data_IF_879806686695
#
_entry.id   IF_879806686695
#
_cell.length_a   1.000
_cell.length_b   1.000
_cell.length_c   1.000
_cell.angle_alpha   90.00
_cell.angle_beta   90.00
_cell.angle_gamma   90.00
#
_symmetry.space_group_name_H-M   'P 1'
#
loop_
_entity.id
_entity.type
_entity.pdbx_description
1 polymer ?
#
# COMPACT_ATOMS: atom_id res chain seq x y z
N UNK A 1 18.02 -31.75 4.62
CA UNK A 1 17.57 -30.76 4.30
C UNK A 1 16.03 -31.34 3.39
N UNK A 2 15.07 -30.90 3.67
CA UNK A 2 14.22 -31.80 3.04
C UNK A 2 13.71 -31.36 1.69
N UNK A 3 13.63 -31.98 0.48
CA UNK A 3 13.43 -31.99 -0.87
C UNK A 3 12.14 -32.39 -1.59
N UNK A 4 12.40 -32.32 -2.12
CA UNK A 4 10.86 -32.24 -3.23
C UNK A 4 11.54 -32.81 -4.48
N UNK A 5 10.85 -34.36 -5.09
CA UNK A 5 11.23 -34.63 -6.50
C UNK A 5 10.17 -34.56 -7.14
N UNK A 6 11.06 -33.94 -8.40
CA UNK A 6 9.73 -33.63 -9.89
C UNK A 6 10.74 -34.47 -10.94
N UNK A 7 9.68 -35.13 -11.30
CA UNK A 7 9.79 -36.44 -12.37
C UNK A 7 9.51 -35.86 -13.95
N UNK A 8 10.18 -35.55 -15.09
CA UNK A 8 10.32 -35.10 -16.09
C UNK A 8 10.84 -35.92 -17.13
N UNK A 9 10.65 -35.68 -17.91
CA UNK A 9 10.97 -36.41 -19.40
C UNK A 9 12.50 -37.15 -19.09
N UNK A 10 13.62 -36.23 -18.99
CA UNK A 10 14.82 -36.64 -18.63
C UNK A 10 15.10 -37.12 -17.82
N UNK A 11 14.36 -37.42 -16.36
CA UNK A 11 14.82 -38.17 -15.08
C UNK A 11 14.01 -37.59 -14.48
N UNK A 12 14.62 -37.85 -13.25
CA UNK A 12 14.28 -37.19 -11.98
C UNK A 12 14.89 -35.33 -10.87
N UNK A 13 14.56 -34.74 -11.40
CA UNK A 13 14.61 -33.64 -10.25
C UNK A 13 14.91 -33.33 -8.63
N UNK A 14 16.06 -33.30 -8.23
CA UNK A 14 15.78 -32.98 -6.28
C UNK A 14 15.57 -31.56 -6.53
N UNK A 15 14.74 -30.75 -5.54
CA UNK A 15 14.83 -29.23 -5.42
C UNK A 15 14.35 -29.29 -4.18
N UNK A 16 15.73 -28.04 -3.44
CA UNK A 16 15.23 -28.01 -2.12
C UNK A 16 14.23 -27.25 -1.94
N UNK A 17 13.83 -27.32 -0.36
CA UNK A 17 12.51 -26.78 0.52
C UNK A 17 13.27 -25.74 1.34
N UNK A 18 12.64 -24.86 1.14
CA UNK A 18 13.05 -23.37 1.91
C UNK A 18 11.84 -23.12 3.10
N UNK A 19 12.30 -23.55 4.57
CA UNK A 19 11.32 -23.82 5.18
C UNK A 19 10.56 -22.01 6.01
N UNK A 20 9.46 -22.32 6.26
CA UNK A 20 9.36 -20.79 6.80
C UNK A 20 9.01 -21.45 8.48
N UNK A 21 9.33 -20.53 9.09
CA UNK A 21 8.68 -20.13 10.32
C UNK A 21 7.59 -20.61 10.75
N UNK A 22 6.51 -19.64 9.98
CA UNK A 22 4.84 -20.18 9.75
C UNK A 22 4.37 -20.33 8.73
N UNK A 23 3.40 -20.98 8.31
CA UNK A 23 3.19 -20.63 6.90
C UNK A 23 3.36 -21.17 5.88
N UNK A 24 3.44 -21.47 4.91
CA UNK A 24 3.92 -22.91 3.65
C UNK A 24 5.24 -22.63 3.17
N UNK A 25 6.01 -23.34 2.80
CA UNK A 25 7.63 -23.50 2.82
C UNK A 25 7.53 -23.31 1.14
N UNK A 26 8.75 -23.13 0.64
CA UNK A 26 9.00 -22.28 -0.65
C UNK A 26 9.97 -23.79 -1.33
N UNK A 27 9.61 -24.37 -2.63
CA UNK A 27 10.59 -25.44 -3.02
C UNK A 27 11.36 -23.94 -3.78
N UNK A 28 12.58 -24.74 -3.76
CA UNK A 28 13.80 -23.70 -4.81
C UNK A 28 13.83 -24.37 -6.04
N UNK A 29 13.36 -23.32 -6.77
CA UNK A 29 13.19 -24.11 -8.61
C UNK A 29 14.57 -22.78 -9.36
N UNK A 30 15.54 -22.67 -8.64
CA UNK A 30 17.03 -22.37 -9.60
C UNK A 30 17.85 -23.42 -10.44
N UNK A 31 17.43 -24.70 -10.16
CA UNK A 31 18.53 -25.30 -11.17
C UNK A 31 17.09 -26.13 -11.73
N UNK A 32 15.78 -25.81 -11.52
CA UNK A 32 15.15 -26.11 -13.33
C UNK A 32 15.47 -26.48 -14.56
N UNK A 33 15.78 -25.02 -14.78
CA UNK A 33 15.89 -24.51 -16.68
C UNK A 33 16.89 -25.09 -16.94
N UNK A 34 18.11 -25.25 -15.67
CA UNK A 34 19.40 -25.99 -16.27
C UNK A 34 19.22 -27.69 -16.74
N UNK A 35 18.79 -27.85 -15.56
CA UNK A 35 18.85 -29.24 -15.72
C UNK A 35 17.35 -30.23 -16.75
N UNK A 36 16.44 -29.60 -16.72
CA UNK A 36 15.49 -29.85 -17.48
C UNK A 36 14.98 -29.35 -18.57
N UNK A 37 15.43 -27.92 -19.05
CA UNK A 37 14.75 -27.28 -20.17
C UNK A 37 13.78 -26.61 -19.60
N UNK A 38 13.12 -26.85 -18.88
CA UNK A 38 11.84 -26.00 -18.81
C UNK A 38 11.79 -24.97 -17.54
N UNK A 39 10.83 -24.14 -17.60
CA UNK A 39 10.42 -23.02 -16.17
C UNK A 39 9.15 -22.88 -15.86
N UNK A 40 9.77 -22.41 -14.46
CA UNK A 40 8.32 -22.06 -14.11
C UNK A 40 6.95 -21.43 -14.70
N UNK A 41 5.91 -21.54 -15.06
CA UNK A 41 5.16 -20.76 -15.48
C UNK A 41 3.52 -20.51 -14.40
N UNK A 42 3.77 -19.25 -14.20
CA UNK A 42 2.57 -18.69 -13.02
C UNK A 42 2.74 -16.87 -13.09
N UNK A 43 1.58 -16.71 -14.00
CA UNK A 43 1.07 -15.79 -14.56
C UNK A 43 0.65 -14.79 -13.18
N UNK A 44 1.31 -13.54 -12.79
CA UNK A 44 0.59 -12.52 -11.76
C UNK A 44 1.51 -13.55 -10.43
N UNK A 45 2.30 -14.69 -10.29
CA UNK A 45 2.87 -14.90 -9.26
C UNK A 45 2.30 -15.28 -7.84
N UNK A 46 1.35 -16.00 -8.35
CA UNK A 46 -0.43 -16.49 -7.82
C UNK A 46 0.41 -17.42 -6.46
N UNK A 47 1.39 -18.30 -6.70
CA UNK A 47 2.35 -19.27 -6.27
C UNK A 47 3.77 -19.41 -6.49
N UNK A 48 3.89 -18.59 -6.39
CA UNK A 48 5.72 -17.75 -6.26
C UNK A 48 6.03 -16.81 -5.33
N UNK A 49 6.83 -17.77 -4.37
CA UNK A 49 7.79 -17.00 -3.11
C UNK A 49 8.70 -16.13 -3.94
N UNK A 50 8.91 -14.80 -3.88
CA UNK A 50 9.94 -14.18 -4.84
C UNK A 50 11.11 -13.57 -3.83
N UNK A 51 10.78 -14.07 -2.44
CA UNK A 51 12.49 -13.67 -1.08
C UNK A 51 11.49 -14.49 -0.04
N UNK A 52 12.38 -14.07 1.05
CA UNK A 52 12.25 -14.52 2.51
C UNK A 52 12.14 -13.11 2.91
N UNK A 53 11.02 -13.41 4.08
CA UNK A 53 11.03 -11.84 4.78
C UNK A 53 10.92 -12.11 5.84
N UNK A 54 10.93 -11.16 7.22
CA UNK A 54 10.98 -11.51 8.07
C UNK A 54 9.89 -10.11 9.14
N UNK A 55 9.20 -9.22 8.12
CA UNK A 55 8.67 -8.20 8.37
C UNK A 55 7.20 -8.29 8.36
N UNK A 56 6.37 -9.12 7.56
CA UNK A 56 5.21 -9.35 7.84
C UNK A 56 4.29 -11.07 7.97
N UNK A 57 3.85 -11.22 7.99
CA UNK A 57 3.24 -12.44 8.43
C UNK A 57 1.80 -12.85 8.22
N UNK A 58 0.87 -13.08 7.11
CA UNK A 58 -0.44 -13.20 6.87
C UNK A 58 -0.68 -14.65 7.07
N UNK A 59 -1.66 -14.82 7.39
CA UNK A 59 -2.79 -16.65 7.46
C UNK A 59 -3.80 -15.47 6.96
N UNK A 60 -4.44 -16.59 5.30
CA UNK A 60 -5.59 -15.49 5.16
C UNK A 60 -6.58 -16.70 5.34
N UNK A 61 -6.86 -17.96 5.65
CA UNK A 61 -7.77 -18.80 6.26
C UNK A 61 -7.93 -18.04 7.54
N UNK A 62 -6.73 -18.06 8.20
CA UNK A 62 -7.29 -17.77 9.64
C UNK A 62 -7.67 -16.33 9.89
N UNK A 63 -7.11 -15.30 9.31
CA UNK A 63 -7.81 -13.72 9.06
C UNK A 63 -6.47 -13.40 10.05
N UNK A 64 -5.16 -13.96 9.88
CA UNK A 64 -4.46 -13.04 11.26
C UNK A 64 -3.02 -12.18 10.34
N UNK A 65 -2.68 -11.11 10.72
CA UNK A 65 -1.85 -10.38 10.69
C UNK A 65 -1.10 -9.69 11.22
N UNK A 66 0.33 -9.53 10.86
CA UNK A 66 1.54 -9.53 12.12
C UNK A 66 2.48 -8.94 12.05
N UNK A 67 2.76 -8.00 12.07
CA UNK A 67 4.05 -7.35 12.08
C UNK A 67 5.26 -7.26 12.44
N UNK A 68 6.16 -7.84 12.10
CA UNK A 68 7.42 -8.44 12.79
C UNK A 68 6.94 -9.62 14.25
N UNK A 69 5.80 -10.07 14.13
CA UNK A 69 4.85 -11.14 14.91
C UNK A 69 3.93 -10.44 15.89
N UNK A 70 4.14 -8.81 16.30
CA UNK A 70 3.12 -8.06 17.03
C UNK A 70 1.44 -8.52 15.95
N UNK A 71 0.55 -8.67 16.79
CA UNK A 71 -1.09 -8.55 16.30
C UNK A 71 -1.36 -7.25 15.98
N UNK A 72 -1.96 -7.46 14.53
CA UNK A 72 -2.24 -5.97 14.18
C UNK A 72 -3.25 -5.15 14.91
N UNK A 73 -4.05 -5.96 15.46
CA UNK A 73 -5.08 -5.45 16.57
C UNK A 73 -4.73 -4.83 17.81
N UNK A 74 -3.21 -5.16 18.01
CA UNK A 74 -2.30 -4.80 19.49
C UNK A 74 -2.21 -3.57 18.92
N UNK A 75 -1.11 -3.20 17.59
CA UNK A 75 -0.53 -2.27 16.96
C UNK A 75 -1.31 -1.50 16.36
N UNK A 76 -2.65 -1.38 16.20
CA UNK A 76 -3.45 -0.55 15.81
C UNK A 76 -4.32 0.09 17.11
N UNK A 77 -4.37 -0.18 18.49
CA UNK A 77 -4.63 -0.22 19.45
C UNK A 77 -3.89 0.92 20.40
N UNK A 78 -2.59 0.14 20.84
CA UNK A 78 -1.69 0.70 21.78
C UNK A 78 -0.49 1.51 21.13
N UNK A 79 -0.31 1.27 19.89
CA UNK A 79 1.02 2.08 19.12
C UNK A 79 0.54 3.60 18.01
N UNK A 80 1.15 4.45 17.57
CA UNK A 80 1.71 5.32 17.09
C UNK A 80 2.14 5.33 15.86
N UNK A 81 1.44 5.36 14.45
CA UNK A 81 2.09 5.21 13.23
C UNK A 81 3.52 4.98 13.41
N UNK A 82 4.43 6.25 13.88
CA UNK A 82 5.47 6.70 13.62
C UNK A 82 6.83 5.48 14.84
N UNK A 83 5.23 4.28 15.69
CA UNK A 83 6.33 3.31 16.72
C UNK A 83 5.89 2.11 15.69
N UNK A 84 4.87 2.10 14.96
CA UNK A 84 5.18 1.08 14.24
C UNK A 84 5.85 1.35 12.67
N UNK A 85 5.77 2.22 12.31
CA UNK A 85 7.39 2.66 11.29
C UNK A 85 8.68 2.09 11.47
N UNK A 86 9.35 2.48 13.02
CA UNK A 86 10.34 2.34 13.84
C UNK A 86 10.47 0.19 13.44
N UNK A 87 9.11 -0.15 14.38
CA UNK A 87 8.87 -1.60 14.37
C UNK A 87 9.09 -2.13 12.89
N UNK A 88 8.74 -1.97 11.77
CA UNK A 88 8.77 -2.19 10.23
C UNK A 88 10.24 -2.03 10.11
N UNK A 89 10.85 -1.14 10.21
CA UNK A 89 12.16 -0.60 10.25
C UNK A 89 13.46 -1.26 10.22
N UNK A 90 13.37 -1.39 11.99
CA UNK A 90 14.34 -1.87 12.27
C UNK A 90 14.51 -3.11 13.32
N UNK A 91 12.57 -3.51 12.88
CA UNK A 91 12.85 -5.15 13.81
C UNK A 91 12.21 -5.26 15.08
N UNK A 92 12.18 -4.23 15.73
CA UNK A 92 11.68 -4.20 17.39
C UNK A 92 10.81 -3.21 17.59
N UNK A 93 9.87 -2.98 18.59
CA UNK A 93 9.37 -1.81 19.10
C UNK A 93 10.57 -0.75 19.65
N UNK A 94 10.70 0.21 19.46
CA UNK A 94 11.40 1.30 19.95
C UNK A 94 11.11 1.44 21.69
N UNK A 95 12.32 1.62 22.19
CA UNK A 95 12.04 2.34 23.90
C UNK A 95 11.94 3.80 23.17
N UNK A 96 11.89 4.19 24.84
CA UNK A 96 10.90 5.87 24.47
C UNK A 96 12.31 6.62 24.12
N UNK A 97 13.16 6.46 24.55
CA UNK A 97 14.45 7.64 23.94
C UNK A 97 14.71 7.40 22.41
N UNK A 98 14.76 6.04 21.75
CA UNK A 98 15.11 5.63 20.42
C UNK A 98 13.51 6.13 19.35
N UNK A 99 12.25 6.26 20.08
CA UNK A 99 10.80 6.76 19.31
C UNK A 99 11.12 8.29 19.36
N UNK A 100 11.17 8.86 20.57
CA UNK A 100 11.80 10.63 20.85
C UNK A 100 13.02 10.51 19.65
N UNK A 101 14.04 9.98 19.72
CA UNK A 101 15.12 10.33 18.59
C UNK A 101 14.18 10.45 17.16
N UNK A 102 13.71 9.23 16.71
CA UNK A 102 13.44 9.13 15.57
C UNK A 102 12.23 9.79 14.84
N UNK A 103 11.67 10.20 16.06
CA UNK A 103 10.25 11.29 15.37
C UNK A 103 10.72 13.01 15.41
N UNK A 104 12.00 12.98 16.25
CA UNK A 104 13.05 14.27 16.05
C UNK A 104 13.26 14.63 14.61
N UNK A 105 14.12 13.59 14.59
CA UNK A 105 14.79 13.02 13.05
C UNK A 105 13.94 13.52 11.93
N UNK A 106 12.63 12.97 12.15
CA UNK A 106 11.60 12.59 10.76
C UNK A 106 11.15 14.23 10.95
N UNK A 107 10.96 15.13 12.07
CA UNK A 107 10.22 15.83 12.27
C UNK A 107 10.96 16.80 11.93
N UNK A 108 12.33 17.11 11.81
CA UNK A 108 13.35 18.47 11.41
C UNK A 108 13.57 17.95 9.60
N UNK A 109 13.01 17.17 9.33
CA UNK A 109 13.67 16.59 7.73
C UNK A 109 12.37 17.00 7.25
N UNK A 110 11.50 17.46 7.72
CA UNK A 110 9.93 17.80 6.71
C UNK A 110 9.88 18.97 5.66
N UNK A 111 10.74 19.47 6.18
CA UNK A 111 10.84 20.23 4.62
C UNK A 111 11.57 20.07 3.57
N UNK A 112 10.68 20.82 2.37
CA UNK A 112 11.70 20.54 1.00
C UNK A 112 12.09 21.33 0.55
N UNK A 113 13.33 21.09 0.13
CA UNK A 113 13.84 22.55 -0.98
C UNK A 113 12.84 23.32 -1.89
N UNK A 114 12.93 24.65 -0.87
CA UNK A 114 12.46 25.65 -2.30
C UNK A 114 12.12 25.35 -3.74
N UNK A 115 13.06 24.59 -4.09
CA UNK A 115 13.10 24.67 -6.01
C UNK A 115 11.67 23.95 -5.97
N UNK A 116 11.83 23.02 -4.98
CA UNK A 116 10.81 22.07 -5.25
C UNK A 116 9.49 22.30 -5.31
N UNK A 117 9.38 24.03 -4.76
CA UNK A 117 7.65 24.84 -4.94
C UNK A 117 7.97 24.76 -6.76
N UNK A 118 8.92 25.12 -7.43
CA UNK A 118 8.45 25.38 -9.05
C UNK A 118 7.90 24.03 -9.40
N UNK A 119 8.52 22.73 -9.32
CA UNK A 119 8.68 21.43 -9.92
C UNK A 119 7.05 21.33 -9.69
N UNK A 120 6.17 21.50 -8.55
CA UNK A 120 4.77 21.84 -8.35
C UNK A 120 4.13 22.40 -9.04
N UNK A 121 4.75 23.63 -9.27
CA UNK A 121 3.58 25.09 -10.27
C UNK A 121 4.19 24.26 -11.63
N UNK A 122 5.00 23.49 -12.16
CA UNK A 122 4.87 22.65 -13.20
C UNK A 122 3.88 21.44 -13.97
N UNK A 123 3.45 21.27 -13.07
CA UNK A 123 1.69 20.12 -12.93
C UNK A 123 0.06 20.98 -13.53
N UNK A 124 -0.23 20.62 -14.35
CA UNK A 124 -1.43 21.11 -14.38
C UNK A 124 -2.56 21.25 -13.42
N UNK A 125 -3.07 22.07 -13.17
CA UNK A 125 -3.98 22.08 -11.49
C UNK A 125 -4.85 20.52 -11.34
N UNK A 126 -5.46 20.20 -12.62
CA UNK A 126 -6.15 18.75 -12.25
C UNK A 126 -5.24 17.39 -12.68
N UNK A 127 -3.81 17.57 -12.43
CA UNK A 127 -3.28 16.70 -12.48
C UNK A 127 -3.88 15.67 -11.25
N UNK A 128 -3.35 14.38 -11.31
CA UNK A 128 -3.98 13.12 -10.79
C UNK A 128 -2.93 13.17 -9.03
N UNK A 129 -3.26 13.40 -7.79
CA UNK A 129 -2.51 13.23 -6.80
C UNK A 129 -1.05 12.55 -6.50
N UNK A 130 -1.89 10.68 -7.11
CA UNK A 130 -0.88 9.63 -7.10
C UNK A 130 0.19 10.24 -8.20
N UNK A 131 0.56 10.78 -9.46
CA UNK A 131 1.18 11.01 -10.13
C UNK A 131 2.03 12.13 -9.76
N UNK A 132 1.61 13.07 -9.48
CA UNK A 132 2.26 13.92 -8.88
C UNK A 132 3.17 13.65 -7.60
N UNK A 133 2.42 12.56 -6.64
CA UNK A 133 3.65 12.73 -5.95
C UNK A 133 4.32 11.52 -6.11
N UNK A 134 4.01 10.42 -7.11
CA UNK A 134 5.62 9.48 -7.34
C UNK A 134 6.84 10.17 -8.03
N UNK A 135 5.93 11.19 -9.04
CA UNK A 135 7.03 12.12 -9.75
C UNK A 135 8.08 12.94 -8.94
N UNK A 136 7.32 13.83 -7.81
CA UNK A 136 8.03 14.42 -6.86
C UNK A 136 8.86 13.39 -5.57
N UNK A 137 8.74 12.29 -5.49
CA UNK A 137 9.00 11.18 -4.11
C UNK A 137 10.49 10.71 -5.67
N UNK A 138 10.31 10.31 -6.85
CA UNK A 138 11.55 10.68 -7.82
C UNK A 138 12.67 12.21 -7.36
N UNK A 139 11.67 12.97 -7.93
CA UNK A 139 12.51 14.16 -7.96
C UNK A 139 13.51 14.50 -6.52
N UNK A 140 13.03 14.44 -5.09
CA UNK A 140 13.57 14.72 -4.35
C UNK A 140 14.83 14.10 -4.06
N UNK A 141 15.37 12.96 -5.08
CA UNK A 141 16.24 12.36 -5.03
C UNK A 141 17.78 13.24 -5.37
N UNK A 142 16.99 14.11 -6.36
CA UNK A 142 18.30 14.81 -7.56
C UNK A 142 18.90 16.15 -6.38
N UNK A 143 18.10 16.54 -5.03
CA UNK A 143 18.67 17.57 -3.86
C UNK A 143 19.71 16.66 -2.93
N UNK A 144 19.77 15.54 -3.50
CA UNK A 144 20.55 14.70 -2.59
C UNK A 144 21.38 13.58 -2.46
N UNK A 145 22.18 13.78 -3.98
CA UNK A 145 22.98 13.01 -5.18
C UNK A 145 23.78 12.77 -4.17
N UNK A 146 24.55 12.78 -3.02
CA UNK A 146 25.38 12.66 -2.83
C UNK A 146 25.31 11.50 -1.26
N UNK A 147 24.17 11.48 -1.50
CA UNK A 147 23.69 9.72 0.05
C UNK A 147 23.08 9.11 -0.36
N UNK A 148 23.26 8.41 -1.42
CA UNK A 148 22.07 8.18 -2.43
C UNK A 148 22.78 6.25 -2.61
N UNK A 149 24.00 6.09 -1.92
CA UNK A 149 24.46 4.37 -2.10
C UNK A 149 23.74 3.59 -1.26
N UNK A 150 23.17 2.44 -2.13
CA UNK A 150 22.12 1.48 -1.02
C UNK A 150 22.60 0.64 -0.32
N UNK A 151 24.14 0.78 0.00
CA UNK A 151 25.30 0.35 0.53
C UNK A 151 26.07 0.25 1.80
N UNK A 152 25.74 2.06 1.55
CA UNK A 152 26.09 2.58 2.59
C UNK A 152 25.04 3.14 3.66
N UNK A 153 25.40 2.44 4.78
CA UNK A 153 24.53 2.35 5.96
C UNK A 153 23.48 3.64 6.51
N UNK A 154 24.57 4.47 6.62
CA UNK A 154 24.48 6.32 6.67
C UNK A 154 23.44 6.58 5.51
N UNK A 155 23.51 6.96 4.60
CA UNK A 155 22.80 7.01 3.03
C UNK A 155 21.46 6.08 3.03
N UNK A 156 21.47 5.00 3.37
CA UNK A 156 20.06 4.50 3.67
C UNK A 156 19.03 4.82 4.82
N UNK A 157 19.64 5.30 5.69
CA UNK A 157 19.21 5.66 7.01
C UNK A 157 18.49 7.24 6.76
N UNK A 158 19.80 8.28 6.62
CA UNK A 158 19.53 9.49 5.76
C UNK A 158 17.97 9.21 4.96
N UNK A 159 18.06 8.41 3.60
CA UNK A 159 16.86 8.32 2.90
C UNK A 159 15.54 8.07 3.33
N UNK A 160 16.20 6.87 4.16
CA UNK A 160 14.65 6.43 4.78
C UNK A 160 13.89 7.60 5.64
N UNK A 161 14.82 8.19 6.62
CA UNK A 161 14.18 9.30 7.55
C UNK A 161 13.65 11.05 6.78
N UNK A 162 14.44 11.08 5.34
CA UNK A 162 13.94 11.91 3.86
C UNK A 162 12.88 11.76 3.44
N UNK A 163 12.41 10.08 3.40
CA UNK A 163 10.89 9.56 2.83
C UNK A 163 10.25 9.94 3.94
N UNK A 164 10.45 9.16 5.03
CA UNK A 164 9.26 9.49 5.87
C UNK A 164 9.03 10.67 6.37
N UNK A 165 9.50 11.74 6.46
CA UNK A 165 9.69 13.50 7.06
C UNK A 165 8.95 14.03 5.52
N UNK A 166 9.33 13.71 4.19
CA UNK A 166 8.76 14.98 3.67
C UNK A 166 7.74 14.02 2.46
N UNK A 167 7.38 12.50 2.16
CA UNK A 167 6.10 12.64 1.47
C UNK A 167 4.53 13.16 2.19
N UNK A 168 4.57 13.24 3.54
CA UNK A 168 3.69 14.09 3.79
C UNK A 168 3.41 15.18 3.16
N UNK A 169 4.67 16.22 3.52
CA UNK A 169 4.59 17.44 2.65
C UNK A 169 4.30 17.67 1.24
N UNK A 170 4.65 16.74 0.97
CA UNK A 170 4.35 16.16 -0.94
C UNK A 170 3.01 16.06 -1.07
N UNK A 171 2.35 15.42 -0.38
CA UNK A 171 1.00 14.93 -0.71
C UNK A 171 0.01 16.22 -0.41
N UNK A 172 0.29 16.80 0.53
CA UNK A 172 -0.07 17.99 1.25
C UNK A 172 -0.24 19.38 -0.09
N UNK A 173 1.08 19.12 -0.90
CA UNK A 173 1.27 19.98 -1.81
C UNK A 173 0.83 19.65 -2.96
N UNK A 174 0.83 18.32 -3.23
CA UNK A 174 -0.01 17.94 -4.76
C UNK A 174 -1.23 18.43 -4.60
N UNK A 175 -1.94 17.78 -3.19
CA UNK A 175 -3.69 18.99 -2.72
C UNK A 175 -3.60 19.36 -3.05
N UNK A 176 -3.01 21.26 -2.21
CA UNK A 176 -2.96 22.24 -2.08
C UNK A 176 -2.90 22.66 -3.37
N UNK A 177 -2.24 22.29 -4.54
CA UNK A 177 -1.84 22.46 -5.76
C UNK A 177 -3.21 22.60 -6.53
N UNK A 178 -3.94 21.23 -6.50
CA UNK A 178 -5.06 20.72 -7.26
C UNK A 178 -6.28 21.47 -7.04
N UNK A 179 -6.64 22.38 -5.82
CA UNK A 179 -7.38 23.30 -5.62
C UNK A 179 -6.96 24.27 -5.56
N UNK A 180 -5.89 25.04 -5.64
CA UNK A 180 -5.39 25.95 -6.15
C UNK A 180 -5.45 27.23 -4.84
N UNK A 181 -4.79 26.54 -3.61
CA UNK A 181 -4.55 27.13 -2.33
C UNK A 181 -3.34 27.29 -2.22
N UNK A 182 -2.63 28.40 -1.14
CA UNK A 182 -1.29 28.11 -0.63
C UNK A 182 -0.57 27.14 0.18
N UNK A 183 0.55 26.72 -0.12
CA UNK A 183 1.69 25.87 -0.07
C UNK A 183 1.81 26.32 1.34
N UNK A 184 1.50 25.22 2.59
CA UNK A 184 1.76 25.50 4.11
C UNK A 184 3.13 24.47 4.09
N UNK A 185 4.25 25.53 5.09
CA UNK A 185 5.23 24.81 5.46
C UNK A 185 4.57 23.87 6.90
N UNK A 186 5.57 22.69 6.98
CA UNK A 186 5.49 21.61 8.35
C UNK A 186 5.94 22.73 9.15
N UNK A 187 5.00 22.31 10.40
CA UNK A 187 5.63 23.05 11.83
C UNK A 187 5.41 22.01 12.63
N UNK A 188 6.92 22.33 13.50
CA UNK A 188 8.07 21.39 14.05
C UNK A 188 7.05 21.12 15.64
N UNK A 189 6.16 21.85 16.07
CA UNK A 189 5.14 21.89 17.60
C UNK A 189 4.38 20.73 17.57
N UNK A 190 4.04 20.26 16.13
CA UNK A 190 2.95 19.21 15.45
C UNK A 190 3.14 17.99 15.50
N UNK A 191 2.69 16.55 16.04
CA UNK A 191 2.64 15.22 15.71
C UNK A 191 2.73 15.34 13.93
N UNK A 192 2.80 13.81 13.69
CA UNK A 192 3.03 13.45 12.28
C UNK A 192 2.02 13.71 11.74
N UNK A 193 1.09 13.02 12.17
CA UNK A 193 -0.57 13.25 11.32
C UNK A 193 -1.16 14.34 11.23
N UNK A 194 -0.82 15.06 12.69
CA UNK A 194 -1.57 16.55 12.90
C UNK A 194 -0.85 17.38 12.18
N UNK A 195 0.47 17.26 11.93
CA UNK A 195 1.10 18.46 10.86
C UNK A 195 0.45 18.05 9.61
N UNK A 196 0.22 16.79 8.57
CA UNK A 196 0.08 16.44 7.60
C UNK A 196 -1.54 17.22 7.64
N UNK A 197 -2.54 17.03 8.67
CA UNK A 197 -3.94 17.24 8.34
C UNK A 197 -3.75 18.86 8.52
N UNK A 198 -2.79 19.98 9.06
CA UNK A 198 -2.70 20.87 8.73
C UNK A 198 -2.39 21.88 7.45
N UNK A 199 -1.19 21.15 6.79
CA UNK A 199 -0.90 21.48 6.19
C UNK A 199 -1.38 21.19 4.68
N UNK A 200 -2.58 20.25 4.57
CA UNK A 200 -3.70 19.69 3.68
C UNK A 200 -4.90 20.35 4.13
N UNK A 201 -5.09 21.03 4.92
CA UNK A 201 -6.39 21.65 5.32
C UNK A 201 -6.56 23.00 5.97
N UNK A 202 -5.26 23.54 6.34
CA UNK A 202 -5.17 24.56 7.03
C UNK A 202 -5.20 25.86 5.71
N UNK A 203 -4.53 27.04 6.16
CA UNK A 203 -4.83 28.23 5.25
C UNK A 203 -3.81 29.20 6.17
N UNK A 204 -3.01 30.05 5.32
CA UNK A 204 -2.37 31.18 6.14
C UNK A 204 -3.18 31.97 6.44
N UNK A 205 -4.45 32.33 6.33
CA UNK A 205 -5.12 33.59 6.88
C UNK A 205 -5.72 33.15 8.33
N UNK A 206 -5.99 32.17 8.85
CA UNK A 206 -6.31 31.34 9.99
C UNK A 206 -5.66 29.94 10.70
N UNK A 207 -5.37 30.09 12.33
CA UNK A 207 -5.00 29.34 12.75
C UNK A 207 -5.87 27.82 12.46
N UNK A 208 -5.29 26.79 12.40
CA UNK A 208 -5.90 25.45 11.83
C UNK A 208 -5.95 24.41 12.67
N UNK A 209 -6.84 24.52 13.80
CA UNK A 209 -7.27 23.37 15.17
C UNK A 209 -7.17 21.84 14.36
N UNK A 210 -6.75 21.24 14.79
CA UNK A 210 -6.08 19.50 14.65
C UNK A 210 -7.73 18.78 15.58
N UNK A 211 -8.84 18.77 15.29
CA UNK A 211 -9.32 17.77 16.00
C UNK A 211 -8.56 16.12 15.88
N UNK A 212 -8.24 15.95 17.32
CA UNK A 212 -7.75 15.15 18.09
C UNK A 212 -8.42 14.00 17.47
N UNK A 213 -9.47 13.10 17.59
CA UNK A 213 -9.81 12.26 17.01
C UNK A 213 -9.65 12.03 15.80
N UNK A 214 -9.73 12.76 15.01
CA UNK A 214 -9.33 12.52 13.49
C UNK A 214 -8.26 11.94 12.87
N UNK A 215 -7.28 13.18 14.07
CA UNK A 215 -5.82 12.76 13.56
C UNK A 215 -5.32 11.32 14.30
N UNK A 216 -5.92 10.97 15.61
CA UNK A 216 -5.92 9.35 16.33
C UNK A 216 -6.38 8.07 14.91
N UNK A 217 -7.36 8.77 14.36
CA UNK A 217 -7.91 7.59 13.55
C UNK A 217 -7.38 7.64 12.35
N UNK A 218 -6.47 8.83 11.74
CA UNK A 218 -5.49 8.59 10.66
C UNK A 218 -4.58 8.10 10.73
N UNK A 219 -4.35 8.31 11.97
CA UNK A 219 -3.06 7.58 12.39
C UNK A 219 -2.84 6.26 12.39
N UNK A 220 -4.36 5.74 13.13
CA UNK A 220 -4.63 4.08 13.13
C UNK A 220 -4.66 3.47 11.95
N UNK A 221 -5.20 4.16 10.64
CA UNK A 221 -5.85 4.13 9.14
C UNK A 221 -4.07 4.02 8.35
N UNK A 222 -3.55 4.65 8.73
CA UNK A 222 -2.01 4.44 8.68
C UNK A 222 -1.47 3.02 9.17
N UNK A 223 -1.26 2.79 10.41
CA UNK A 223 -0.83 1.89 10.62
C UNK A 223 -1.55 0.38 9.93
N UNK A 224 -2.77 0.01 10.04
CA UNK A 224 -3.16 -0.57 9.15
C UNK A 224 -3.07 -0.56 7.84
N UNK A 225 -2.24 -0.04 6.71
CA UNK A 225 -1.89 -0.08 6.06
C UNK A 225 -0.10 -0.30 5.68
N UNK A 226 0.39 -0.29 6.62
CA UNK A 226 2.01 0.34 6.99
C UNK A 226 2.37 -1.20 6.12
N UNK A 227 2.14 -2.32 6.38
CA UNK A 227 2.59 -3.58 5.67
C UNK A 227 1.70 -4.17 4.97
N UNK A 228 1.83 -5.15 3.88
CA UNK A 228 1.18 -6.49 3.75
C UNK A 228 1.41 -7.14 2.75
N UNK A 229 2.59 -7.79 3.43
CA UNK A 229 3.67 -8.59 2.35
C UNK A 229 4.00 -8.31 0.85
N UNK A 230 4.32 -9.53 0.35
CA UNK A 230 4.51 -9.08 -1.21
C UNK A 230 3.23 -9.16 -2.26
N UNK A 231 2.41 -7.69 -1.83
CA UNK A 231 1.28 -7.17 -2.82
C UNK A 231 2.27 -6.47 -3.89
N UNK A 232 1.56 -6.00 -4.86
CA UNK A 232 2.00 -5.81 -6.42
C UNK A 232 2.89 -4.44 -6.30
N UNK A 233 3.07 -3.49 -5.29
CA UNK A 233 3.39 -2.23 -4.97
C UNK A 233 5.02 -2.65 -4.18
N UNK A 234 4.65 -3.53 -3.43
CA UNK A 234 6.00 -4.04 -2.84
C UNK A 234 7.38 -5.06 -3.59
N UNK A 235 6.35 -5.46 -3.71
CA UNK A 235 6.98 -6.58 -5.33
C UNK A 235 7.80 -5.51 -6.33
N UNK A 236 7.03 -4.70 -6.23
CA UNK A 236 7.53 -3.42 -7.51
C UNK A 236 8.74 -2.96 -6.76
N UNK A 237 8.70 -2.43 -5.51
CA UNK A 237 9.95 -1.53 -4.71
C UNK A 237 10.99 -2.29 -5.10
N UNK A 238 10.72 -3.73 -4.50
CA UNK A 238 12.02 -4.74 -4.16
C UNK A 238 12.48 -5.29 -5.47
N UNK A 239 11.64 -5.45 -6.94
CA UNK A 239 11.92 -5.54 -8.18
C UNK A 239 12.88 -4.62 -8.77
N UNK A 240 12.35 -2.99 -8.44
CA UNK A 240 13.43 -2.09 -9.36
C UNK A 240 14.97 -2.12 -7.91
N UNK A 241 14.24 -2.12 -6.68
CA UNK A 241 15.71 -1.77 -5.93
C UNK A 241 16.48 -3.04 -6.40
N UNK A 242 16.43 -4.46 -6.78
CA UNK A 242 17.20 -5.17 -7.01
C UNK A 242 17.92 -5.07 -8.08
N UNK A 243 17.87 -3.66 -8.74
CA UNK A 243 18.54 -3.57 -9.48
C UNK A 243 19.73 -2.34 -8.87
N UNK A 244 20.08 -2.61 -7.68
CA UNK A 244 20.59 -1.03 -6.84
C UNK A 244 20.04 -0.11 -6.86
N UNK A 245 19.03 -0.22 -7.74
CA UNK A 245 17.90 1.69 -7.39
C UNK A 245 18.33 1.95 -6.14
N UNK A 246 18.22 3.58 -5.52
CA UNK A 246 18.51 4.05 -4.66
C UNK A 246 16.90 4.04 -4.22
N UNK A 247 16.79 4.00 -3.02
CA UNK A 247 15.59 3.78 -2.05
C UNK A 247 14.54 5.03 -2.52
N UNK A 248 14.16 6.34 -3.09
CA UNK A 248 13.78 6.98 -3.79
C UNK A 248 12.64 6.35 -4.81
N UNK A 249 14.03 6.41 -6.01
CA UNK A 249 13.29 5.47 -7.24
C UNK A 249 12.81 4.28 -6.94
N UNK A 250 13.02 3.45 -6.07
CA UNK A 250 12.21 2.33 -5.90
C UNK A 250 10.73 3.10 -5.03
N UNK A 251 10.69 3.65 -4.43
CA UNK A 251 9.78 3.70 -3.38
C UNK A 251 8.27 4.31 -4.63
N UNK A 252 9.03 5.45 -5.73
CA UNK A 252 8.58 5.96 -6.17
C UNK A 252 7.57 5.11 -7.14
N UNK A 253 8.03 3.74 -8.08
CA UNK A 253 7.78 2.65 -8.61
C UNK A 253 6.88 1.91 -7.64
N UNK A 254 7.24 1.78 -6.62
CA UNK A 254 5.71 1.27 -5.61
C UNK A 254 4.72 2.36 -5.64
N UNK A 255 5.09 3.63 -5.34
CA UNK A 255 3.54 4.72 -5.48
C UNK A 255 2.72 4.58 -6.75
N UNK A 256 3.82 4.24 -8.39
CA UNK A 256 2.92 4.20 -9.07
C UNK A 256 2.38 2.81 -9.68
N UNK A 257 2.78 1.94 -8.67
CA UNK A 257 2.19 -0.06 -9.07
C UNK A 257 1.09 0.29 -8.15
N UNK A 258 1.31 1.33 -7.12
CA UNK A 258 -0.17 1.59 -6.27
C UNK A 258 -1.79 2.11 -6.75
N UNK A 259 -0.49 3.00 -7.39
CA UNK A 259 -2.08 4.06 -8.31
C UNK A 259 -3.03 3.47 -9.30
N UNK A 260 -2.19 1.88 -9.62
CA UNK A 260 -3.04 1.18 -10.30
C UNK A 260 -4.39 0.73 -10.23
N UNK A 261 -5.99 0.64 -10.71
CA UNK A 261 -6.89 0.34 -10.14
C UNK A 261 -6.79 -0.76 -9.59
N UNK A 262 -6.55 -1.71 -9.75
CA UNK A 262 -6.50 -3.42 -9.43
C UNK A 262 -5.74 -3.52 -8.06
N UNK A 263 -5.07 -2.18 -7.51
CA UNK A 263 -4.33 -2.19 -6.20
C UNK A 263 -4.72 -1.34 -4.97
N UNK A 264 -4.44 0.24 -5.31
CA UNK A 264 -5.11 0.96 -4.55
C UNK A 264 -6.19 1.96 -4.82
N UNK A 265 -7.25 1.27 -5.79
CA UNK A 265 -8.10 1.60 -5.95
C UNK A 265 -9.57 1.44 -5.26
N UNK A 266 -9.45 0.43 -4.27
CA UNK A 266 -10.39 -0.29 -3.98
C UNK A 266 -11.91 0.45 -3.04
N UNK A 267 -11.09 1.36 -2.17
CA UNK A 267 -11.85 2.13 -1.29
C UNK A 267 -12.46 3.34 -1.81
N UNK A 268 -12.17 4.00 -2.96
CA UNK A 268 -12.25 4.73 -4.18
C UNK A 268 -13.44 4.13 -4.57
N UNK A 269 -13.29 2.60 -5.48
CA UNK A 269 -14.98 1.99 -5.75
C UNK A 269 -15.68 1.88 -4.57
N UNK A 270 -15.53 1.67 -3.50
CA UNK A 270 -16.43 1.39 -2.63
C UNK A 270 -17.86 2.68 -2.23
N UNK A 271 -16.86 3.61 -2.26
CA UNK A 271 -17.64 4.91 -2.11
C UNK A 271 -18.19 5.22 -3.63
N UNK A 272 -18.06 4.99 -4.80
CA UNK A 272 -18.67 4.79 -6.00
C UNK A 272 -19.67 4.30 -6.05
N UNK A 273 -19.54 3.02 -5.32
CA UNK A 273 -20.70 1.70 -5.59
C UNK A 273 -21.73 2.26 -4.52
N UNK A 274 -21.55 3.16 -3.28
CA UNK A 274 -22.34 3.37 -2.04
C UNK A 274 -23.00 4.94 -2.96
N UNK A 275 -22.35 5.28 -3.17
CA UNK A 275 -23.09 6.82 -3.94
C UNK A 275 -24.14 6.11 -5.50
N UNK A 276 -23.70 5.39 -5.86
CA UNK A 276 -24.63 4.43 -7.16
C UNK A 276 -25.81 4.54 -6.42
N UNK A 277 -26.07 3.50 -5.21
CA UNK A 277 -26.86 2.56 -4.60
C UNK A 277 -27.63 3.77 -4.21
N UNK A 278 -27.12 4.94 -3.18
CA UNK A 278 -27.99 5.90 -3.03
C UNK A 278 -28.74 6.68 -4.31
N UNK A 279 -28.28 7.08 -4.98
CA UNK A 279 -28.53 7.85 -6.56
C UNK A 279 -29.64 6.90 -6.90
N UNK A 280 -29.69 5.44 -7.34
CA UNK A 280 -30.55 4.26 -7.35
C UNK A 280 -31.71 4.65 -6.10
N UNK A 281 -32.41 5.45 -5.31
CA UNK A 281 -33.04 5.22 -4.62
C UNK A 281 -32.51 4.50 -3.16
N UNK A 282 -31.49 4.30 -3.27
CA UNK A 282 -30.97 3.43 -1.60
C UNK A 282 -31.30 1.94 -1.43
N UNK A 283 -31.70 0.96 -2.27
CA UNK A 283 -32.65 -0.30 -2.55
C UNK A 283 -31.74 -0.51 -2.28
N UNK A 284 -30.64 -1.25 -0.94
CA UNK A 284 -29.17 -2.45 -0.77
C UNK A 284 -29.87 -3.70 -1.21
N UNK A 285 -31.00 -3.93 -0.82
CA UNK A 285 -31.57 -5.56 -1.56
C UNK A 285 -31.66 -5.79 -3.30
N UNK A 286 -32.43 -4.73 -4.16
CA UNK A 286 -32.21 -4.36 -5.42
C UNK A 286 -30.65 -4.42 -5.90
N UNK A 287 -30.12 -4.05 -5.31
CA UNK A 287 -28.17 -3.71 -5.58
C UNK A 287 -28.02 -5.28 -5.57
N UNK A 288 -28.39 -5.61 -4.60
CA UNK A 288 -27.72 -7.23 -4.43
C UNK A 288 -28.24 -8.12 -5.35
N UNK A 289 -29.56 -8.37 -5.77
CA UNK A 289 -29.86 -8.76 -6.65
C UNK A 289 -28.86 -8.53 -7.88
N UNK A 290 -28.70 -7.31 -8.30
CA UNK A 290 -28.27 -7.38 -9.55
C UNK A 290 -26.59 -7.94 -9.22
N UNK A 291 -26.09 -7.55 -8.56
CA UNK A 291 -24.61 -7.95 -7.98
C UNK A 291 -24.79 -9.87 -8.76
N UNK A 292 -25.80 -10.20 -7.66
CA UNK A 292 -26.01 -11.98 -8.15
C UNK A 292 -26.58 -12.66 -9.39
N UNK A 293 -27.28 -11.73 -10.23
CA UNK A 293 -27.88 -11.59 -11.41
C UNK A 293 -26.30 -11.13 -12.52
N UNK A 294 -25.28 -10.91 -12.23
CA UNK A 294 -23.77 -10.71 -12.78
C UNK A 294 -24.67 -9.48 -13.78
N UNK A 295 -25.28 -8.47 -13.62
CA UNK A 295 -25.80 -7.27 -14.61
C UNK A 295 -24.78 -6.35 -14.78
N UNK A 296 -24.39 -5.98 -15.63
CA UNK A 296 -23.60 -5.33 -15.84
C UNK A 296 -23.55 -3.64 -15.11
N UNK A 297 -22.22 -3.88 -14.67
CA UNK A 297 -22.45 -2.30 -13.82
C UNK A 297 -22.59 -2.53 -12.03
N UNK A 298 -23.23 -3.65 -11.83
CA UNK A 298 -23.13 -3.67 -10.16
C UNK A 298 -22.00 -4.83 -10.06
N UNK A 299 -21.12 -4.41 -9.50
CA UNK A 299 -20.40 -5.11 -8.38
C UNK A 299 -19.91 -4.58 -6.94
N UNK A 300 -20.03 -5.93 -6.23
CA UNK A 300 -19.71 -5.59 -4.45
C UNK A 300 -18.22 -5.40 -4.64
N UNK A 301 -18.37 -3.77 -4.51
CA UNK A 301 -16.64 -3.73 -4.22
C UNK A 301 -16.77 -3.55 -2.45
N UNK A 302 -15.14 -3.52 -2.03
CA UNK A 302 -14.93 -3.39 -0.85
C UNK A 302 -15.06 -5.05 -0.08
N UNK A 303 -15.43 -6.26 -0.72
CA UNK A 303 -16.02 -7.22 -0.10
C UNK A 303 -14.87 -8.44 -0.84
N UNK A 304 -14.42 -9.69 -0.28
CA UNK A 304 -13.10 -10.81 -0.55
C UNK A 304 -12.16 -9.60 -0.78
N UNK A 305 -10.98 -10.73 -0.68
CA UNK A 305 -9.49 -10.82 -0.61
C UNK A 305 -8.67 -11.32 -1.20
N UNK A 306 -7.75 -11.06 -1.84
CA UNK A 306 -6.71 -12.22 -2.37
C UNK A 306 -6.27 -12.98 -1.96
N UNK A 307 -5.91 -12.95 -0.09
CA UNK A 307 -5.34 -13.72 1.01
C UNK A 307 -6.50 -14.05 1.73
N UNK A 308 -7.04 -12.92 2.02
CA UNK A 308 -8.04 -13.10 3.31
C UNK A 308 -9.23 -13.95 2.64
N UNK A 309 -9.20 -15.43 3.23
CA UNK A 309 -10.05 -16.60 2.91
C UNK A 309 -11.58 -16.34 4.32
N UNK A 310 -11.05 -15.55 4.81
CA UNK A 310 -11.81 -15.43 6.00
C UNK A 310 -12.12 -13.87 6.49
N UNK A 311 -12.53 -13.57 7.73
CA UNK A 311 -12.71 -11.64 7.98
C UNK A 311 -11.25 -11.31 7.90
N UNK A 312 -11.34 -10.14 7.24
CA UNK A 312 -10.11 -9.51 6.85
C UNK A 312 -9.83 -8.50 8.73
N UNK A 313 -8.80 -8.97 9.21
CA UNK A 313 -9.05 -8.42 10.64
C UNK A 313 -8.77 -7.07 10.96
N UNK A 314 -8.31 -6.26 9.80
CA UNK A 314 -8.39 -5.01 10.16
C UNK A 314 -10.14 -4.33 9.36
N UNK A 315 -10.85 -5.27 9.53
CA UNK A 315 -12.12 -4.24 8.20
C UNK A 315 -12.70 -4.44 9.98
N UNK A 316 -12.49 -4.97 10.63
CA UNK A 316 -13.45 -4.87 12.26
C UNK A 316 -12.89 -3.77 12.66
N UNK A 317 -11.93 -3.23 12.91
CA UNK A 317 -11.08 -1.94 14.08
C UNK A 317 -11.29 -0.73 12.89
N UNK A 318 -11.55 -0.62 11.39
CA UNK A 318 -11.67 0.53 10.59
C UNK A 318 -13.80 0.72 10.84
N UNK A 319 -14.34 -0.32 10.88
CA UNK A 319 -15.84 -0.09 11.14
C UNK A 319 -16.33 0.39 12.39
N UNK A 320 -15.23 0.11 13.54
CA UNK A 320 -15.37 0.45 14.62
C UNK A 320 -14.91 2.15 14.48
N UNK A 321 -13.98 2.38 13.89
CA UNK A 321 -13.12 3.76 13.72
C UNK A 321 -14.33 4.48 12.85
N UNK A 322 -14.95 4.13 11.86
CA UNK A 322 -16.00 4.51 11.14
C UNK A 322 -17.13 4.96 11.98
N UNK A 323 -17.71 4.08 12.75
CA UNK A 323 -18.50 4.62 13.42
C UNK A 323 -18.55 5.65 14.93
N UNK A 324 -17.15 5.60 15.26
CA UNK A 324 -16.79 6.54 16.01
C UNK A 324 -16.51 8.02 15.60
N UNK A 325 -16.26 8.23 14.12
CA UNK A 325 -15.95 9.18 13.24
C UNK A 325 -17.39 9.90 13.29
N UNK A 326 -18.01 9.09 12.24
CA UNK A 326 -19.18 9.86 11.72
C UNK A 326 -20.63 9.69 12.76
N UNK A 327 -20.12 8.71 13.60
CA UNK A 327 -21.59 9.20 14.61
C UNK A 327 -21.38 10.61 15.70
N UNK A 328 -19.69 11.35 15.38
CA UNK A 328 -19.88 12.83 16.02
C UNK A 328 -19.79 13.88 14.93
N UNK A 329 -19.93 13.37 13.64
CA UNK A 329 -19.87 14.43 12.55
C UNK A 329 -21.26 14.58 12.47
N UNK A 330 -22.21 13.91 12.60
CA UNK A 330 -24.29 14.16 12.69
C UNK A 330 -24.75 13.32 13.17
N UNK A 331 -26.41 13.17 13.41
CA UNK A 331 -26.72 12.16 14.32
C UNK A 331 -26.80 11.13 13.22
N UNK A 332 -26.93 11.04 12.17
CA UNK A 332 -26.27 10.14 10.96
C UNK A 332 -25.97 10.03 9.84
N UNK A 333 -24.87 9.76 9.40
CA UNK A 333 -24.69 9.68 8.21
C UNK A 333 -25.38 8.60 6.67
N UNK A 334 -26.25 9.40 6.18
CA UNK A 334 -26.84 8.23 4.98
C UNK A 334 -25.99 7.28 4.67
N UNK A 335 -24.66 7.14 4.55
CA UNK A 335 -23.85 6.31 3.32
C UNK A 335 -22.97 5.40 4.61
N UNK A 336 -23.05 5.96 6.00
CA UNK A 336 -22.81 4.74 6.83
C UNK A 336 -24.06 3.96 7.33
N UNK A 337 -24.95 4.20 7.30
CA UNK A 337 -26.39 3.61 6.95
C UNK A 337 -26.43 2.59 5.98
N UNK A 338 -26.12 3.05 5.41
CA UNK A 338 -26.65 2.11 3.32
C UNK A 338 -25.17 1.38 3.55
N UNK A 339 -23.81 1.45 3.96
CA UNK A 339 -22.78 0.46 3.72
C UNK A 339 -23.30 -0.92 5.13
N UNK A 340 -23.80 -0.47 6.46
CA UNK A 340 -23.87 -1.18 7.47
C UNK A 340 -25.05 -2.02 7.12
N UNK A 341 -26.03 -1.65 6.23
CA UNK A 341 -26.96 -2.71 5.70
C UNK A 341 -26.81 -3.45 4.73
N UNK A 342 -25.73 -3.25 3.99
CA UNK A 342 -25.15 -3.71 3.08
C UNK A 342 -24.10 -4.87 3.45
N UNK A 343 -23.51 -4.62 4.35
CA UNK A 343 -22.59 -5.46 5.08
C UNK A 343 -23.69 -6.68 5.58
N UNK A 344 -24.77 -6.06 6.66
CA UNK A 344 -25.22 -7.09 6.87
C UNK A 344 -26.23 -8.31 6.34
N UNK A 345 -27.03 -7.35 5.15
CA UNK A 345 -27.71 -8.24 3.70
C UNK A 345 -26.73 -9.40 2.96
N UNK A 346 -25.53 -8.77 3.30
CA UNK A 346 -24.39 -9.51 2.32
C UNK A 346 -23.51 -10.86 3.03
N UNK A 347 -23.61 -10.39 4.76
CA UNK A 347 -23.05 -11.26 5.35
C UNK A 347 -24.18 -12.26 5.90
N UNK A 348 -25.43 -11.88 5.60
CA UNK A 348 -26.86 -13.19 6.01
C UNK A 348 -27.29 -14.06 4.55
N UNK A 349 -26.66 -13.72 3.57
CA UNK A 349 -26.69 -14.42 2.31
C UNK A 349 -25.52 -15.36 2.02
N UNK A 350 -26.42 -16.68 1.67
CA UNK A 350 -25.16 -17.89 1.08
C UNK A 350 -24.49 -17.57 -0.36
N UNK A 351 -25.23 -16.92 -1.05
CA UNK A 351 -24.37 -16.68 -1.85
C UNK A 351 -22.92 -15.99 -2.21
N UNK A 352 -23.14 -14.79 -0.80
CA UNK A 352 -21.82 -14.11 -0.22
C UNK A 352 -20.54 -14.97 0.30
N UNK A 353 -21.45 -15.62 1.30
CA UNK A 353 -20.98 -16.48 2.51
C UNK A 353 -20.17 -17.98 1.85
N UNK A 354 -20.70 -18.35 1.28
CA UNK A 354 -20.09 -19.58 0.67
C UNK A 354 -18.79 -19.53 -0.67
N UNK A 355 -18.97 -18.29 -1.01
CA UNK A 355 -17.23 -17.22 -2.03
C UNK A 355 -17.03 -16.52 -1.21
N UNK A 356 -16.48 -16.70 0.41
CA UNK A 356 -15.97 -16.09 1.23
C UNK A 356 -15.62 -14.56 0.88
N UNK A 357 -17.14 -13.78 0.33
CA UNK A 357 -17.38 -12.40 0.19
C UNK A 357 -17.35 -11.87 1.91
N UNK A 358 -16.22 -11.66 2.34
CA UNK A 358 -16.25 -10.89 3.64
C UNK A 358 -16.16 -9.10 3.63
N UNK A 359 -16.00 -8.52 4.33
CA UNK A 359 -15.52 -6.76 4.10
C UNK A 359 -14.63 -6.98 4.27
N UNK A 360 -13.44 -6.01 3.41
CA UNK A 360 -12.05 -5.81 3.59
C UNK A 360 -11.88 -4.70 4.60
N UNK A 361 -10.42 -4.20 4.35
CA UNK A 361 -10.07 -2.85 5.35
C UNK A 361 -10.65 -1.52 3.91
N UNK A 362 -10.93 -1.72 2.78
CA UNK A 362 -11.36 -0.53 1.91
C UNK A 362 -12.56 -0.61 2.10
N UNK A 363 -13.47 -1.31 2.97
CA UNK A 363 -15.42 -0.98 2.57
C UNK A 363 -15.29 0.08 3.69
N UNK A 364 -15.08 0.29 4.57
CA UNK A 364 -15.01 1.80 5.36
C UNK A 364 -14.33 3.03 5.17
N UNK A 365 -13.38 2.18 4.67
CA UNK A 365 -11.96 3.43 5.13
C UNK A 365 -12.09 4.48 4.41
N UNK A 366 -13.02 4.22 2.69
CA UNK A 366 -13.66 5.46 2.15
C UNK A 366 -13.88 6.58 2.59
N UNK A 367 -15.34 5.87 3.75
CA UNK A 367 -16.30 6.47 4.12
C UNK A 367 -15.71 7.69 5.56
N UNK A 368 -14.84 7.23 5.84
CA UNK A 368 -14.02 7.85 7.22
C UNK A 368 -12.90 8.87 6.24
N UNK A 369 -12.29 9.15 5.31
CA UNK A 369 -11.62 9.25 4.75
C UNK A 369 -12.33 10.96 4.15
N UNK A 370 -13.68 10.31 3.12
CA UNK A 370 -14.88 11.55 3.11
C UNK A 370 -14.87 12.22 4.55
N UNK A 371 -15.55 11.84 5.36
CA UNK A 371 -16.01 12.54 6.51
C UNK A 371 -14.58 13.39 6.86
N UNK A 372 -13.89 12.85 6.70
CA UNK A 372 -12.41 13.94 7.14
C UNK A 372 -12.13 14.99 6.11
N UNK A 373 -13.05 15.35 5.01
CA UNK A 373 -12.96 15.68 4.10
C UNK A 373 -11.99 16.26 2.76
N UNK A 374 -10.92 14.40 2.97
CA UNK A 374 -10.43 14.15 1.80
C UNK A 374 -11.58 14.05 0.52
N UNK A 375 -11.02 14.60 -0.57
CA UNK A 375 -11.59 14.25 -2.08
C UNK A 375 -11.22 13.07 -2.57
N UNK A 376 -11.98 12.01 -2.91
CA UNK A 376 -11.47 10.33 -3.33
C UNK A 376 -10.12 10.44 -4.12
N UNK A 377 -10.15 11.65 -5.06
CA UNK A 377 -8.60 11.21 -5.50
C UNK A 377 -7.40 11.28 -4.38
N UNK A 378 -7.57 11.75 -3.40
CA UNK A 378 -6.64 11.33 -2.49
C UNK A 378 -6.51 10.28 -1.56
N UNK A 379 -7.55 9.39 -1.76
CA UNK A 379 -7.67 8.13 -1.19
C UNK A 379 -6.34 7.13 -1.22
N UNK A 380 -5.80 7.42 -2.40
CA UNK A 380 -4.56 6.34 -2.58
C UNK A 380 -3.35 6.85 -2.32
N UNK A 381 -3.95 8.24 -1.88
CA UNK A 381 -2.25 8.97 -1.42
C UNK A 381 -2.32 8.53 -0.14
N UNK A 382 -3.25 8.69 0.67
CA UNK A 382 -3.39 8.62 2.34
C UNK A 382 -2.68 6.72 1.96
N UNK A 383 -3.46 5.96 1.66
CA UNK A 383 -3.07 4.67 1.37
C UNK A 383 -0.98 4.73 1.51
N UNK A 384 -0.88 4.78 0.35
CA UNK A 384 0.46 5.44 -0.36
C UNK A 384 1.52 6.08 1.00
N UNK A 385 0.70 7.13 2.14
CA UNK A 385 1.46 7.09 3.21
C UNK A 385 1.54 6.05 4.45
N UNK A 386 0.55 5.91 4.46
CA UNK A 386 0.44 4.62 5.34
C UNK A 386 1.78 3.37 4.98
N UNK A 387 1.27 3.20 3.55
CA UNK A 387 2.47 2.09 3.29
C UNK A 387 3.77 2.37 2.85
N UNK A 388 4.41 3.69 3.05
CA UNK A 388 5.53 3.67 3.24
C UNK A 388 6.13 3.42 3.83
N UNK A 389 6.48 2.88 5.05
CA UNK A 389 7.19 2.31 6.28
C UNK A 389 7.59 1.01 5.94
N UNK A 390 6.39 0.43 5.18
CA UNK A 390 6.46 -1.04 4.66
C UNK A 390 7.31 -1.14 3.28
N UNK A 391 6.55 -0.40 2.66
CA UNK A 391 8.42 0.17 1.33
C UNK A 391 9.62 0.12 1.63
N UNK A 392 9.63 0.94 2.11
CA UNK A 392 11.24 1.26 3.02
C UNK A 392 11.95 0.12 4.02
N UNK A 393 11.19 -0.53 4.70
CA UNK A 393 11.56 -2.17 5.39
C UNK A 393 11.78 -3.00 3.96
N UNK A 394 11.13 -3.14 3.59
CA UNK A 394 11.07 -4.21 2.46
C UNK A 394 12.23 -4.15 1.74
N UNK A 395 11.98 -2.86 1.12
CA UNK A 395 13.82 -2.43 0.20
C UNK A 395 14.89 -2.16 1.22
N UNK A 396 14.90 -2.14 2.37
CA UNK A 396 16.22 -2.13 3.91
C UNK A 396 16.26 -3.79 3.89
N UNK A 397 15.56 -4.71 3.75
CA UNK A 397 15.87 -5.80 3.90
C UNK A 397 16.39 -6.99 2.46
N UNK A 398 15.71 -6.81 1.33
CA UNK A 398 16.34 -7.06 0.05
C UNK A 398 18.06 -6.42 -0.08
N UNK A 399 18.04 -5.01 0.26
CA UNK A 399 19.59 -4.75 0.11
C UNK A 399 20.98 -5.42 1.02
N UNK A 400 20.38 -5.77 2.53
CA UNK A 400 20.91 -6.77 3.12
C UNK A 400 21.06 -8.07 2.93
N UNK A 401 20.29 -8.46 2.23
CA UNK A 401 19.99 -10.41 2.02
C UNK A 401 21.09 -10.48 0.64
N UNK A 402 21.93 -11.56 1.36
CA UNK A 402 22.47 -11.78 0.39
C UNK A 402 22.62 -12.63 -0.63
N UNK A 403 21.28 -13.35 -0.55
CA UNK A 403 20.70 -14.16 -1.76
C UNK A 403 19.37 -13.51 -3.01
N UNK A 404 19.68 -11.93 -2.41
CA UNK A 404 19.60 -10.71 -3.54
C UNK A 404 19.82 -11.14 -4.85
N UNK A 405 19.19 -10.78 -5.88
CA UNK A 405 19.63 -11.34 -7.44
C UNK A 405 18.50 -10.04 -8.17
N UNK A 406 19.52 -9.00 -9.33
CA UNK A 406 18.66 -8.63 -9.91
C UNK A 406 17.39 -9.24 -10.36
N UNK A 407 16.30 -8.77 -10.26
CA UNK A 407 14.92 -9.41 -10.76
C UNK A 407 14.71 -9.68 -12.52
N UNK A 408 14.55 -10.60 -13.31
CA UNK A 408 14.99 -11.02 -14.12
C UNK A 408 13.81 -12.19 -14.69
N UNK A 409 12.58 -12.21 -14.47
CA UNK A 409 11.82 -12.79 -15.17
C UNK A 409 12.20 -13.38 -16.41
N UNK A 410 11.54 -15.07 -16.44
CA UNK A 410 11.50 -15.66 -17.84
C UNK A 410 10.23 -15.77 -18.61
N UNK A 411 10.54 -15.82 -20.13
CA UNK A 411 9.00 -15.97 -20.57
C UNK A 411 8.94 -17.50 -21.42
N UNK A 412 7.64 -17.48 -21.38
CA UNK A 412 7.53 -18.83 -22.79
C UNK A 412 7.36 -18.02 -24.05
N UNK A 413 8.07 -17.85 -24.64
CA UNK A 413 7.96 -17.54 -26.37
C UNK A 413 6.69 -17.98 -26.88
N UNK A 414 6.03 -17.46 -27.37
CA UNK A 414 4.99 -17.39 -28.28
C UNK A 414 4.47 -17.27 -29.91
N UNK A 415 5.59 -16.36 -30.22
CA UNK A 415 5.68 -15.52 -31.10
C UNK A 415 6.24 -16.40 -32.50
N UNK A 416 6.20 -15.53 -33.49
CA UNK A 416 6.80 -16.38 -34.53
C UNK A 416 8.25 -16.53 -34.55
N UNK A 417 7.98 -18.30 -35.17
CA UNK A 417 9.64 -18.47 -35.31
C UNK A 417 10.77 -17.50 -36.59
N UNK A 418 12.08 -17.39 -36.71
CA UNK A 418 12.98 -17.30 -37.42
C UNK A 418 12.37 -16.76 -38.86
N UNK A 419 12.50 -15.48 -38.77
CA UNK A 419 11.80 -15.03 -40.27
C UNK A 419 12.85 -14.00 -40.67
N UNK A 420 13.36 -14.16 -42.19
CA UNK A 420 14.11 -13.25 -43.05
C UNK A 420 13.37 -12.13 -43.27
N UNK A 421 14.41 -10.89 -43.36
CA UNK A 421 13.97 -9.62 -43.05
C UNK A 421 13.80 -9.74 -44.66
N UNK A 422 12.74 -8.91 -44.98
CA UNK A 422 12.19 -8.23 -46.13
C UNK A 422 11.96 -7.08 -46.49
N UNK A 423 12.52 -6.86 -47.59
CA UNK A 423 12.72 -5.01 -47.74
C UNK A 423 11.54 -4.57 -47.74
N UNK A 424 11.42 -3.21 -47.27
CA UNK A 424 10.00 -2.27 -47.39
C UNK A 424 9.29 -2.18 -49.17
N UNK A 425 9.74 -2.15 -50.23
CA UNK A 425 9.22 -2.43 -51.27
C UNK A 425 8.99 -3.58 -51.80
N UNK A 426 9.11 -4.55 -50.92
CA UNK A 426 8.91 -6.40 -51.26
C UNK A 426 7.70 -7.08 -49.90
N UNK A 427 7.54 -5.77 -49.19
CA UNK A 427 6.27 -6.55 -48.43
C UNK A 427 4.66 -6.20 -48.77
#
# INVERSE_FOLDING_TARGET
MTEVKLDHPGGQLSMPVNTAIEGPAGIGVSQLLKQTGMTTYDPGFVNTAACSSGITYIDGDAGILRYRGYPIEQLAEKSSFLEVSYLLTYGELPTQPQLTEFTERIRRHSLLHEEMRRFFDGFPRDAHPMAVLSSAVSAISTFYQDSLDPFDDEHVEMSTVRLMAKVPTIASYAYKKSIGQPLLYPENSLGYVENFLRMTFGVPAEPYEVDPVMARVLDMLFILHADHEQNCSTSTVRLVGSSNANLFASVSAGVNALFGPLHGGANQAVLEMLETIRADGGDVRSFVRRVKDRQAGAKLMGFGHRVYKNYDPRATIVKKAAQDVLGRMSNSDPMLDLAMELEEIALADDFFVSRRLYPNVDFYTGLIYKAMGFPTKMFTVLFALGRLPGWIAQWREMIKDPETKIGRPRQVYTGAAQRDYVNLEQR
#
